data_IF_999908235680
#
_entry.id   IF_999908235680
#
_cell.length_a   1.000
_cell.length_b   1.000
_cell.length_c   1.000
_cell.angle_alpha   90.00
_cell.angle_beta   90.00
_cell.angle_gamma   90.00
#
_symmetry.space_group_name_H-M   'P 1'
#
loop_
_entity.id
_entity.type
_entity.pdbx_description
1 polymer ?
#
# COMPACT_ATOMS: atom_id res chain seq x y z
N UNK A 1 -40.94 0.84 52.21
CA UNK A 1 -40.74 0.22 50.57
C UNK A 1 -39.81 -1.19 50.81
N UNK A 2 -40.32 -2.38 50.59
CA UNK A 2 -40.11 -3.74 50.90
C UNK A 2 -38.50 -3.65 50.05
N UNK A 3 -37.32 -4.52 50.50
CA UNK A 3 -36.28 -4.47 49.19
C UNK A 3 -36.25 -5.34 48.09
N UNK A 4 -37.38 -5.67 47.84
CA UNK A 4 -37.74 -6.23 46.34
C UNK A 4 -38.72 -5.49 45.37
N UNK A 5 -38.73 -4.56 46.24
CA UNK A 5 -39.67 -3.31 45.38
C UNK A 5 -38.39 -2.10 44.50
N UNK A 6 -38.01 -1.93 45.49
CA UNK A 6 -36.82 -1.53 44.93
C UNK A 6 -35.93 -2.06 43.88
N UNK A 7 -35.59 -3.08 44.11
CA UNK A 7 -35.22 -4.22 42.95
C UNK A 7 -35.77 -3.93 41.42
N UNK A 8 -37.43 -3.97 41.75
CA UNK A 8 -38.23 -4.17 40.66
C UNK A 8 -38.25 -2.61 39.92
N UNK A 9 -37.62 -1.77 40.68
CA UNK A 9 -38.33 -0.51 40.50
C UNK A 9 -37.01 -0.27 39.43
N UNK A 10 -35.83 -0.44 39.92
CA UNK A 10 -34.17 -0.32 39.46
C UNK A 10 -34.50 -1.03 38.01
N UNK A 11 -34.80 -2.24 38.34
CA UNK A 11 -35.88 -3.01 36.37
C UNK A 11 -36.13 -2.66 35.61
N UNK A 12 -37.27 -1.92 36.11
CA UNK A 12 -37.93 -0.97 35.34
C UNK A 12 -37.33 -0.03 34.70
N UNK A 13 -36.46 0.89 35.72
CA UNK A 13 -35.52 1.90 34.99
C UNK A 13 -34.38 1.77 34.06
N UNK A 14 -33.99 0.60 33.96
CA UNK A 14 -32.71 -0.01 33.48
C UNK A 14 -33.41 -0.72 32.08
N UNK A 15 -34.54 -0.94 32.16
CA UNK A 15 -35.55 -0.93 30.88
C UNK A 15 -35.70 0.26 30.27
N UNK A 16 -36.07 1.15 30.81
CA UNK A 16 -36.88 2.01 30.49
C UNK A 16 -35.33 3.32 29.67
N UNK A 17 -34.31 2.93 30.20
CA UNK A 17 -33.15 3.44 29.70
C UNK A 17 -32.53 3.37 28.21
N UNK A 18 -33.01 1.49 28.24
CA UNK A 18 -32.44 0.78 27.29
C UNK A 18 -33.02 1.27 25.93
N UNK A 19 -34.34 0.92 26.50
CA UNK A 19 -35.51 1.79 25.21
C UNK A 19 -35.18 3.14 24.67
N UNK A 20 -34.56 4.44 25.77
CA UNK A 20 -34.68 5.55 25.38
C UNK A 20 -33.58 5.57 24.56
N UNK A 21 -32.08 4.81 24.99
CA UNK A 21 -30.85 4.82 24.12
C UNK A 21 -31.37 3.96 22.60
N UNK A 22 -32.15 3.15 22.64
CA UNK A 22 -32.47 2.42 21.43
C UNK A 22 -33.40 3.35 20.44
N UNK A 23 -34.22 4.08 21.07
CA UNK A 23 -34.85 5.54 20.60
C UNK A 23 -33.97 6.63 20.08
N UNK A 24 -33.02 6.94 20.74
CA UNK A 24 -32.12 8.10 20.50
C UNK A 24 -31.34 7.92 19.12
N UNK A 25 -30.41 6.14 19.09
CA UNK A 25 -30.23 5.63 17.92
C UNK A 25 -30.78 5.79 16.75
N UNK A 26 -32.08 4.84 16.94
CA UNK A 26 -32.85 5.69 16.17
C UNK A 26 -33.28 7.06 15.23
N UNK A 27 -33.64 7.42 16.27
CA UNK A 27 -33.66 8.78 15.93
C UNK A 27 -32.22 9.63 14.72
N UNK A 28 -31.24 9.58 16.11
CA UNK A 28 -29.60 9.64 15.02
C UNK A 28 -29.51 9.01 13.97
N UNK A 29 -29.84 7.50 13.96
CA UNK A 29 -29.49 6.94 12.50
C UNK A 29 -30.43 7.81 11.26
N UNK A 30 -32.07 7.87 11.69
CA UNK A 30 -32.72 8.89 10.86
C UNK A 30 -32.25 10.13 10.85
N UNK A 31 -31.90 11.15 11.56
CA UNK A 31 -31.40 12.19 11.42
C UNK A 31 -30.03 12.12 10.09
N UNK A 32 -29.26 11.49 10.42
CA UNK A 32 -27.96 11.21 9.64
C UNK A 32 -28.23 10.69 8.62
N UNK A 33 -29.72 9.54 8.08
CA UNK A 33 -29.39 9.31 6.90
C UNK A 33 -30.31 10.72 6.76
N UNK A 34 -31.15 11.50 6.85
CA UNK A 34 -31.69 12.98 6.22
C UNK A 34 -30.86 13.91 5.96
N UNK A 35 -29.82 13.90 7.01
CA UNK A 35 -28.34 15.01 6.28
C UNK A 35 -27.45 14.15 5.42
N UNK A 36 -27.73 12.92 5.27
CA UNK A 36 -26.37 12.16 4.25
C UNK A 36 -27.26 12.31 2.77
N UNK A 37 -28.63 12.56 2.75
CA UNK A 37 -29.47 12.87 1.55
C UNK A 37 -29.44 13.94 0.64
N UNK A 38 -28.06 14.63 0.47
CA UNK A 38 -28.38 15.96 -0.72
C UNK A 38 -28.33 14.54 -1.95
N UNK A 39 -29.13 14.77 -2.71
CA UNK A 39 -29.41 14.18 -4.02
C UNK A 39 -28.48 13.79 -4.78
N UNK A 40 -27.83 12.69 -4.16
CA UNK A 40 -27.07 12.02 -5.42
C UNK A 40 -27.69 11.75 -6.98
N UNK A 41 -27.96 12.46 -7.66
CA UNK A 41 -28.53 12.51 -9.04
C UNK A 41 -28.63 10.93 -9.62
N UNK A 42 -29.63 10.26 -9.31
CA UNK A 42 -29.34 8.88 -10.14
C UNK A 42 -29.04 8.74 -11.59
N UNK A 43 -27.92 9.16 -11.91
CA UNK A 43 -26.84 8.91 -13.11
C UNK A 43 -27.80 7.76 -14.06
N UNK A 44 -28.53 8.52 -14.78
CA UNK A 44 -29.08 7.28 -16.31
C UNK A 44 -28.14 7.64 -17.25
N UNK A 45 -28.04 6.12 -18.11
CA UNK A 45 -27.37 6.67 -19.15
C UNK A 45 -28.29 7.20 -20.48
N UNK A 46 -27.26 8.20 -21.18
CA UNK A 46 -28.43 8.96 -21.70
C UNK A 46 -28.99 8.20 -23.26
N UNK A 47 -30.15 8.52 -23.25
CA UNK A 47 -30.66 7.68 -24.65
C UNK A 47 -29.85 7.65 -25.80
N UNK A 48 -29.06 8.68 -26.03
CA UNK A 48 -28.32 8.55 -27.19
C UNK A 48 -26.75 7.61 -27.46
N UNK A 49 -26.70 7.36 -26.06
CA UNK A 49 -25.55 6.47 -25.61
C UNK A 49 -25.84 4.91 -26.66
N UNK A 50 -25.11 4.37 -27.42
CA UNK A 50 -25.12 3.31 -28.03
C UNK A 50 -23.71 2.57 -28.39
N UNK A 51 -23.30 1.29 -28.08
CA UNK A 51 -22.28 1.10 -28.08
C UNK A 51 -21.71 0.05 -26.96
N UNK A 52 -20.65 -0.77 -26.94
CA UNK A 52 -19.84 -1.16 -25.80
C UNK A 52 -19.36 -0.29 -24.68
N UNK A 53 -19.42 -1.31 -23.68
CA UNK A 53 -18.94 -0.41 -22.53
C UNK A 53 -17.77 -1.59 -21.64
N UNK A 54 -16.79 -1.44 -22.49
CA UNK A 54 -15.54 -2.76 -21.73
C UNK A 54 -15.02 -2.47 -20.71
N UNK A 55 -15.35 -3.27 -19.87
CA UNK A 55 -14.68 -3.72 -18.84
C UNK A 55 -14.99 -3.73 -17.42
N UNK A 56 -16.78 -2.78 -17.90
CA UNK A 56 -17.33 -2.23 -16.79
C UNK A 56 -17.50 -3.51 -15.58
N UNK A 57 -17.71 -2.45 -14.16
CA UNK A 57 -18.18 -3.83 -12.95
C UNK A 57 -19.84 -3.38 -12.53
N UNK A 58 -20.26 -4.89 -12.75
CA UNK A 58 -21.92 -4.73 -12.36
C UNK A 58 -22.03 -4.78 -11.08
N UNK A 59 -22.84 -4.20 -10.36
CA UNK A 59 -22.96 -4.34 -9.12
C UNK A 59 -24.44 -5.22 -8.53
N UNK A 60 -25.33 -4.67 -9.83
CA UNK A 60 -26.86 -5.42 -9.71
C UNK A 60 -27.05 -5.86 -11.40
N UNK A 61 -28.05 -6.58 -11.16
CA UNK A 61 -28.58 -7.09 -12.55
C UNK A 61 -29.74 -8.33 -12.90
N UNK A 62 -31.04 -7.46 -12.28
CA UNK A 62 -32.07 -7.33 -12.16
C UNK A 62 -32.97 -7.12 -13.39
N UNK A 63 -34.03 -7.59 -13.61
CA UNK A 63 -34.91 -7.14 -14.90
C UNK A 63 -34.86 -5.71 -15.20
N UNK A 64 -35.09 -4.71 -13.95
CA UNK A 64 -35.14 -3.02 -14.74
C UNK A 64 -34.23 -2.39 -13.80
N UNK A 65 -33.82 -2.83 -12.66
CA UNK A 65 -32.76 -2.64 -11.99
C UNK A 65 -30.95 -3.19 -12.15
N UNK A 66 -30.47 -2.39 -13.12
CA UNK A 66 -28.96 -2.61 -13.57
C UNK A 66 -28.27 -2.05 -13.12
N UNK A 67 -27.57 -1.91 -12.18
CA UNK A 67 -26.71 -1.13 -11.53
C UNK A 67 -25.13 -1.15 -11.95
N UNK A 68 -24.40 -0.27 -12.92
CA UNK A 68 -23.17 -0.79 -13.56
C UNK A 68 -22.42 0.62 -12.80
N UNK A 69 -21.07 0.16 -12.20
CA UNK A 69 -20.11 1.24 -12.12
C UNK A 69 -19.04 1.09 -13.47
N UNK A 70 -18.86 2.38 -14.05
CA UNK A 70 -18.29 2.65 -15.08
C UNK A 70 -17.28 3.47 -14.94
N UNK A 71 -16.02 4.11 -15.39
CA UNK A 71 -15.31 5.42 -15.71
C UNK A 71 -15.33 5.92 -14.10
N UNK A 72 -15.61 5.30 -13.28
CA UNK A 72 -15.53 6.24 -11.75
C UNK A 72 -17.20 6.61 -11.38
N UNK A 73 -18.20 6.67 -11.92
CA UNK A 73 -19.45 7.07 -12.41
C UNK A 73 -20.43 5.48 -12.21
N UNK A 74 -21.57 5.81 -11.24
CA UNK A 74 -22.70 5.10 -11.27
C UNK A 74 -24.00 4.94 -12.01
N UNK A 75 -24.13 4.38 -12.66
CA UNK A 75 -24.91 4.39 -13.69
C UNK A 75 -26.64 3.19 -13.20
N UNK A 76 -27.52 3.89 -13.05
CA UNK A 76 -28.49 2.61 -13.50
C UNK A 76 -29.27 2.55 -14.94
N UNK A 77 -29.51 1.38 -15.16
CA UNK A 77 -30.30 1.10 -16.41
C UNK A 77 -31.58 0.33 -16.46
N UNK A 78 -32.17 0.07 -17.52
CA UNK A 78 -33.05 -0.67 -17.83
C UNK A 78 -32.22 -1.62 -18.77
N UNK A 79 -32.91 -2.65 -18.76
CA UNK A 79 -32.31 -4.02 -19.79
C UNK A 79 -33.36 -5.18 -19.52
N UNK A 80 -32.90 -6.17 -19.95
CA UNK A 80 -33.52 -7.26 -19.60
C UNK A 80 -32.18 -8.54 -19.93
N UNK A 81 -31.27 -8.52 -19.01
CA UNK A 81 -30.19 -9.52 -18.78
C UNK A 81 -30.39 -10.67 -18.98
N UNK A 82 -29.96 -12.10 -19.46
CA UNK A 82 -30.45 -13.51 -20.07
C UNK A 82 -29.79 -14.07 -18.96
N UNK A 83 -29.03 -13.66 -18.03
CA UNK A 83 -29.00 -13.85 -16.80
C UNK A 83 -28.35 -13.09 -15.95
N UNK A 84 -28.88 -13.39 -14.17
CA UNK A 84 -27.63 -13.02 -13.52
C UNK A 84 -26.07 -12.79 -13.29
N UNK A 85 -25.74 -11.55 -13.27
CA UNK A 85 -24.70 -11.45 -12.52
C UNK A 85 -24.05 -10.16 -12.28
N UNK A 86 -23.08 -10.45 -11.54
CA UNK A 86 -22.48 -9.59 -10.80
C UNK A 86 -20.66 -9.67 -11.02
N UNK A 87 -20.15 -8.62 -10.93
CA UNK A 87 -18.58 -8.56 -11.55
C UNK A 87 -18.27 -8.01 -12.65
N UNK A 88 -17.04 -7.99 -13.34
CA UNK A 88 -16.94 -7.73 -14.96
C UNK A 88 -17.03 -8.28 -16.06
N UNK A 89 -17.71 -7.04 -16.72
CA UNK A 89 -18.47 -7.43 -18.09
C UNK A 89 -18.59 -6.22 -19.19
N UNK A 90 -17.95 -6.90 -20.00
CA UNK A 90 -18.37 -5.70 -21.67
C UNK A 90 -20.05 -5.59 -21.03
N UNK A 91 -20.54 -4.56 -21.67
CA UNK A 91 -22.37 -4.28 -22.03
C UNK A 91 -22.14 -3.45 -22.98
N UNK A 92 -23.29 -4.29 -23.53
CA UNK A 92 -24.11 -4.19 -25.15
C UNK A 92 -24.65 -3.07 -24.70
N UNK A 93 -25.02 -1.24 -25.28
CA UNK A 93 -26.35 -0.62 -24.80
C UNK A 93 -26.65 -0.03 -26.01
N UNK A 94 -28.05 0.01 -26.21
CA UNK A 94 -28.74 0.48 -27.17
C UNK A 94 -29.92 1.84 -26.55
N UNK A 95 -29.39 2.92 -27.45
CA UNK A 95 -30.42 3.99 -26.74
C UNK A 95 -30.14 4.09 -25.26
N UNK A 96 -29.31 4.04 -24.55
CA UNK A 96 -29.47 3.86 -22.98
C UNK A 96 -29.59 2.89 -22.62
N UNK A 97 -29.70 1.77 -23.13
CA UNK A 97 -30.88 0.61 -22.13
C UNK A 97 -29.58 -0.75 -22.11
N UNK A 98 -29.47 -1.19 -21.31
CA UNK A 98 -28.88 -3.07 -21.74
C UNK A 98 -29.46 -3.74 -22.35
N UNK A 99 -28.77 -3.79 -23.79
CA UNK A 99 -29.53 -5.15 -24.64
C UNK A 99 -28.58 -6.75 -24.14
N UNK A 100 -27.36 -6.46 -23.92
CA UNK A 100 -26.21 -7.72 -23.71
C UNK A 100 -25.18 -7.78 -22.59
N UNK A 101 -24.91 -8.59 -22.08
CA UNK A 101 -23.96 -8.62 -20.73
C UNK A 101 -23.05 -9.67 -21.32
N UNK A 102 -21.99 -9.32 -21.51
CA UNK A 102 -20.51 -10.39 -21.69
C UNK A 102 -19.77 -10.40 -20.74
N UNK A 103 -20.16 -11.54 -19.66
CA UNK A 103 -19.61 -11.79 -18.48
C UNK A 103 -18.00 -12.10 -18.85
N UNK A 104 -17.24 -11.70 -18.06
CA UNK A 104 -15.81 -12.34 -18.07
C UNK A 104 -15.74 -13.07 -16.67
N UNK A 105 -15.63 -13.95 -16.43
CA UNK A 105 -15.61 -14.91 -14.90
C UNK A 105 -14.42 -15.58 -14.77
N UNK A 106 -13.65 -15.76 -16.08
CA UNK A 106 -11.95 -16.23 -15.33
C UNK A 106 -11.26 -15.12 -14.66
N UNK A 107 -10.97 -15.50 -13.85
CA UNK A 107 -9.81 -14.67 -12.79
C UNK A 107 -8.85 -15.58 -12.50
N UNK A 108 -7.52 -14.78 -12.04
CA UNK A 108 -6.58 -15.60 -10.87
C UNK A 108 -6.69 -14.38 -10.09
N UNK A 109 -6.67 -15.53 -8.64
CA UNK A 109 -6.56 -14.94 -7.55
C UNK A 109 -5.43 -15.16 -6.88
N UNK A 110 -4.87 -13.57 -6.17
CA UNK A 110 -3.37 -14.04 -5.39
C UNK A 110 -3.12 -12.58 -5.29
N UNK A 111 -1.37 -12.59 -4.91
CA UNK A 111 -1.36 -11.25 -4.31
C UNK A 111 -0.24 -10.34 -5.51
N UNK A 112 -0.18 -9.43 -5.35
CA UNK A 112 0.18 -8.61 -6.69
C UNK A 112 1.53 -8.41 -6.45
N UNK A 113 2.06 -8.94 -7.47
CA UNK A 113 3.51 -8.84 -7.38
C UNK A 113 4.76 -8.05 -8.04
N UNK A 114 3.63 -7.39 -9.00
CA UNK A 114 4.50 -6.39 -10.04
C UNK A 114 3.27 -5.85 -10.89
N UNK A 115 3.54 -4.90 -11.21
CA UNK A 115 2.97 -3.81 -12.68
C UNK A 115 3.53 -2.70 -13.21
N UNK A 116 2.99 -2.58 -14.82
CA UNK A 116 3.40 -1.36 -15.70
C UNK A 116 2.17 -0.79 -15.62
N UNK A 117 2.27 0.19 -16.75
CA UNK A 117 1.31 0.34 -18.07
C UNK A 117 1.00 -0.45 -18.87
N UNK A 118 1.63 -1.38 -18.94
CA UNK A 118 1.23 -2.87 -20.00
C UNK A 118 1.17 -4.43 -19.11
N UNK A 119 1.72 -4.42 -18.33
CA UNK A 119 1.63 -5.91 -17.40
C UNK A 119 0.79 -5.52 -16.21
N UNK A 120 0.50 -6.78 -15.61
CA UNK A 120 0.61 -7.07 -14.03
C UNK A 120 0.68 -8.62 -13.69
N UNK A 121 1.44 -8.58 -12.71
CA UNK A 121 1.51 -9.85 -12.34
C UNK A 121 1.11 -10.51 -10.75
N UNK A 122 0.36 -11.32 -10.69
CA UNK A 122 -0.19 -12.13 -9.53
C UNK A 122 0.79 -13.34 -9.66
N UNK A 123 1.45 -13.18 -7.90
CA UNK A 123 1.91 -14.33 -7.00
C UNK A 123 1.95 -15.42 -8.14
N UNK A 124 2.98 -16.53 -8.07
CA UNK A 124 2.95 -17.91 -8.87
C UNK A 124 2.86 -17.80 -10.44
N UNK A 125 2.36 -16.63 -11.39
CA UNK A 125 1.81 -16.60 -12.92
C UNK A 125 3.05 -15.96 -13.14
N UNK A 126 3.47 -16.01 -14.61
CA UNK A 126 4.09 -15.17 -15.31
C UNK A 126 2.65 -13.11 -15.90
N UNK A 127 4.14 -12.81 -15.82
CA UNK A 127 3.49 -11.29 -16.16
C UNK A 127 2.10 -11.44 -17.67
N UNK A 128 1.20 -10.98 -17.02
CA UNK A 128 0.37 -10.83 -17.85
C UNK A 128 0.16 -9.32 -18.73
N UNK A 129 -0.30 -9.29 -20.06
CA UNK A 129 -0.05 -7.97 -20.97
C UNK A 129 -1.46 -7.48 -20.01
N UNK A 130 -1.55 -6.02 -20.01
CA UNK A 130 -2.78 -5.47 -19.51
C UNK A 130 -3.00 -4.58 -20.71
N UNK A 131 -4.34 -4.42 -20.68
CA UNK A 131 -5.39 -3.70 -21.33
C UNK A 131 -5.29 -2.05 -21.11
N UNK A 132 -5.08 -1.25 -22.07
CA UNK A 132 -4.58 0.38 -21.66
C UNK A 132 -6.05 0.57 -20.74
N UNK A 133 -5.72 1.91 -20.35
CA UNK A 133 -6.47 1.88 -19.08
C UNK A 133 -7.13 0.73 -17.42
N UNK A 134 -6.45 -0.38 -17.62
CA UNK A 134 -6.78 -1.09 -16.37
C UNK A 134 -7.30 -0.80 -15.49
N UNK A 135 -8.83 -1.07 -15.57
CA UNK A 135 -9.62 -0.60 -14.26
C UNK A 135 -9.28 -1.62 -13.12
N UNK A 136 -9.51 -0.95 -11.66
CA UNK A 136 -9.16 -1.01 -10.76
C UNK A 136 -10.78 -1.01 -9.85
N UNK A 137 -11.18 -1.83 -9.66
CA UNK A 137 -12.75 -2.25 -8.59
C UNK A 137 -12.41 -2.56 -7.49
N UNK A 138 -12.33 -1.35 -6.10
CA UNK A 138 -12.04 -1.57 -4.55
C UNK A 138 -13.16 -2.06 -4.06
N UNK A 139 -13.36 -3.40 -3.73
CA UNK A 139 -14.93 -4.02 -2.89
C UNK A 139 -14.98 -3.58 -1.35
N UNK A 140 -15.59 -2.89 -0.76
CA UNK A 140 -15.68 -2.70 0.76
C UNK A 140 -16.39 -3.57 1.34
N UNK A 141 -15.00 -4.07 2.35
CA UNK A 141 -15.05 -5.55 3.00
C UNK A 141 -16.73 -5.40 4.22
N UNK A 142 -16.76 -4.07 4.33
CA UNK A 142 -17.98 -4.39 5.60
C UNK A 142 -19.07 -3.70 4.88
N UNK A 143 -20.21 -4.35 4.73
CA UNK A 143 -21.40 -4.05 4.08
C UNK A 143 -22.50 -3.27 4.88
N UNK A 144 -21.73 -2.29 5.51
CA UNK A 144 -22.98 -1.04 5.61
C UNK A 144 -22.44 0.18 4.70
N UNK A 145 -21.36 -0.23 3.69
CA UNK A 145 -21.21 0.95 2.49
C UNK A 145 -22.61 0.82 1.47
N UNK A 146 -23.49 1.65 0.92
CA UNK A 146 -24.50 2.39 0.13
C UNK A 146 -23.97 1.91 -1.16
N UNK A 147 -22.99 1.85 -1.89
CA UNK A 147 -22.21 1.36 -2.93
C UNK A 147 -20.65 0.79 -2.46
N UNK A 148 -20.86 -0.73 -2.56
CA UNK A 148 -20.09 -1.74 -1.89
C UNK A 148 -18.81 -1.74 -2.93
N UNK A 149 -18.55 -1.18 -4.11
CA UNK A 149 -17.14 -1.24 -5.32
C UNK A 149 -17.22 0.48 -5.55
N UNK A 150 -16.21 0.60 -5.24
CA UNK A 150 -15.51 2.48 -5.97
C UNK A 150 -14.35 1.69 -6.84
N UNK A 151 -14.27 2.38 -8.22
CA UNK A 151 -13.37 2.17 -9.33
C UNK A 151 -12.21 3.16 -8.69
N UNK A 152 -10.81 2.40 -8.33
CA UNK A 152 -9.76 2.93 -7.99
C UNK A 152 -8.82 2.98 -9.05
N UNK A 153 -7.17 3.26 -8.71
CA UNK A 153 -6.02 3.37 -9.47
C UNK A 153 -5.48 1.95 -9.01
N UNK A 154 -4.39 1.86 -9.85
CA UNK A 154 -3.67 0.46 -9.72
C UNK A 154 -2.74 0.42 -8.47
N UNK A 155 -2.47 2.09 -8.28
CA UNK A 155 -1.44 3.01 -7.08
C UNK A 155 -1.94 2.76 -5.87
N UNK A 156 -3.66 2.47 -6.01
CA UNK A 156 -4.40 2.27 -4.64
C UNK A 156 -4.01 0.89 -4.06
N UNK A 157 -3.48 -0.25 -5.00
CA UNK A 157 -2.67 -1.19 -4.06
C UNK A 157 -1.20 -1.28 -4.10
N UNK A 158 -0.98 -2.13 -2.83
CA UNK A 158 0.38 -2.16 -2.61
C UNK A 158 1.30 -3.47 -2.83
N UNK A 159 1.94 -3.47 -3.75
CA UNK A 159 2.41 -4.77 -4.18
C UNK A 159 3.13 -5.75 -3.22
N UNK A 160 3.05 -6.77 -3.38
CA UNK A 160 3.57 -7.91 -2.12
C UNK A 160 2.70 -7.90 -1.45
N UNK A 161 1.67 -6.94 -0.94
CA UNK A 161 0.15 -7.46 -0.42
C UNK A 161 -1.01 -7.34 -0.65
N UNK A 162 -1.19 -6.30 -1.37
CA UNK A 162 -2.62 -6.56 -1.81
C UNK A 162 -3.30 -7.77 -2.72
N UNK A 163 -4.32 -8.32 -1.92
CA UNK A 163 -5.23 -9.48 -2.72
C UNK A 163 -5.80 -9.44 -3.53
N UNK A 164 -5.82 -9.84 -4.87
CA UNK A 164 -6.71 -9.27 -5.80
C UNK A 164 -7.17 -10.53 -6.48
N UNK A 165 -8.09 -10.48 -7.73
CA UNK A 165 -8.85 -10.96 -8.32
C UNK A 165 -8.35 -10.13 -9.62
N UNK A 166 -7.19 -10.78 -10.48
CA UNK A 166 -6.92 -10.25 -11.91
C UNK A 166 -7.88 -10.85 -12.71
N UNK A 167 -8.88 -10.48 -13.47
CA UNK A 167 -10.09 -10.78 -14.59
C UNK A 167 -8.99 -10.66 -16.05
N UNK A 168 -9.18 -11.81 -16.36
CA UNK A 168 -8.46 -12.53 -18.00
C UNK A 168 -9.66 -12.48 -19.08
N UNK A 169 -9.14 -12.20 -19.72
CA UNK A 169 -9.60 -12.40 -21.30
C UNK A 169 -8.91 -12.51 -22.50
N UNK A 170 -9.64 -13.34 -23.26
CA UNK A 170 -8.08 -13.28 -24.35
C UNK A 170 -6.97 -13.09 -23.88
N UNK A 171 -6.49 -14.18 -22.84
CA UNK A 171 -5.22 -13.77 -22.35
C UNK A 171 -4.40 -12.45 -21.70
N UNK A 172 -5.40 -11.68 -21.87
CA UNK A 172 -4.90 -10.42 -21.08
C UNK A 172 -6.03 -10.15 -20.16
N UNK A 173 -4.53 -9.45 -18.90
CA UNK A 173 -5.41 -8.51 -17.66
C UNK A 173 -6.03 -7.34 -18.55
N UNK A 174 -8.00 -7.80 -17.98
CA UNK A 174 -8.76 -6.70 -18.70
C UNK A 174 -9.37 -5.90 -16.99
N UNK A 175 -9.38 -6.16 -15.76
CA UNK A 175 -9.39 -5.75 -14.52
C UNK A 175 -8.84 -5.93 -13.54
N UNK A 176 -8.51 -5.77 -12.46
CA UNK A 176 -8.31 -5.85 -11.10
C UNK A 176 -9.77 -5.82 -9.99
N UNK A 177 -10.11 -6.66 -9.33
CA UNK A 177 -10.58 -6.54 -8.36
C UNK A 177 -10.37 -7.02 -6.92
N UNK A 178 -10.11 -5.65 -5.98
CA UNK A 178 -9.66 -5.81 -4.64
C UNK A 178 -10.59 -5.89 -3.82
N UNK A 179 -10.64 -6.54 -2.68
CA UNK A 179 -11.07 -6.77 -1.43
C UNK A 179 -10.66 -6.28 -0.13
N UNK A 180 -9.62 -5.62 -0.52
CA UNK A 180 -8.82 -5.64 0.65
C UNK A 180 -8.59 -4.32 1.13
N UNK A 181 -8.69 -3.51 2.69
CA UNK A 181 -8.59 -2.26 3.26
C UNK A 181 -7.25 -2.35 4.44
N UNK A 182 -6.84 -3.53 4.63
CA UNK A 182 -5.75 -3.87 5.90
C UNK A 182 -4.40 -2.85 5.59
N UNK A 183 -3.76 -2.47 6.33
CA UNK A 183 -2.76 -1.83 6.34
C UNK A 183 -1.57 -3.05 5.52
N UNK A 184 -0.71 -2.94 5.18
CA UNK A 184 0.17 -3.91 4.39
C UNK A 184 1.24 -4.22 5.22
N UNK A 185 1.52 -5.62 5.67
CA UNK A 185 2.07 -6.28 6.32
C UNK A 185 3.79 -6.09 6.60
N UNK A 186 3.83 -6.24 4.97
CA UNK A 186 5.45 -6.69 4.58
C UNK A 186 5.95 -5.09 3.57
N UNK A 187 6.84 -4.57 3.51
CA UNK A 187 7.80 -4.04 2.62
C UNK A 187 8.82 -4.80 1.69
N UNK A 188 8.81 -4.33 0.29
CA UNK A 188 9.38 -5.32 -0.54
C UNK A 188 10.28 -3.67 -1.05
N UNK A 189 11.42 -3.74 -0.38
CA UNK A 189 12.97 -2.84 -0.65
C UNK A 189 13.75 -3.54 -1.65
N UNK A 190 13.54 -2.63 -2.85
CA UNK A 190 14.35 -2.90 -3.90
C UNK A 190 16.07 -2.59 -3.69
N UNK A 191 16.96 -3.29 -3.60
CA UNK A 191 17.85 -3.34 -3.50
C UNK A 191 18.93 -2.96 -4.55
N UNK A 192 19.51 -1.66 -4.53
CA UNK A 192 19.99 -0.90 -5.97
C UNK A 192 21.41 -1.23 -5.85
N UNK A 193 22.06 -1.24 -7.11
CA UNK A 193 23.09 -1.67 -7.69
C UNK A 193 23.92 -0.40 -7.82
N UNK A 194 24.54 0.40 -7.08
CA UNK A 194 24.67 2.08 -6.57
C UNK A 194 23.64 2.54 -7.49
N UNK A 195 24.09 3.51 -8.85
CA UNK A 195 22.80 4.19 -9.09
C UNK A 195 22.00 3.05 -9.67
N UNK A 196 21.69 1.73 -10.31
CA UNK A 196 21.69 0.79 -11.06
C UNK A 196 20.38 0.40 -10.68
N UNK A 197 19.36 0.30 -11.06
CA UNK A 197 17.99 -0.77 -10.14
C UNK A 197 18.48 -2.63 -10.80
N UNK A 198 19.32 -3.11 -11.93
CA UNK A 198 19.63 -4.19 -12.00
C UNK A 198 21.41 -4.76 -11.81
N UNK A 199 21.16 -5.84 -11.99
CA UNK A 199 22.55 -6.72 -11.53
C UNK A 199 22.86 -7.19 -12.67
N UNK A 200 24.16 -6.85 -13.72
CA UNK A 200 24.50 -7.70 -14.49
C UNK A 200 24.57 -8.86 -14.10
N UNK A 201 25.41 -9.35 -13.04
CA UNK A 201 25.66 -10.47 -12.12
C UNK A 201 24.87 -10.28 -10.95
N UNK A 202 24.19 -11.29 -10.52
CA UNK A 202 24.06 -11.58 -8.62
C UNK A 202 24.19 -12.59 -8.43
N UNK A 203 24.80 -12.75 -7.46
CA UNK A 203 25.15 -14.04 -6.83
C UNK A 203 24.13 -14.11 -5.13
N UNK A 204 23.94 -15.04 -4.42
CA UNK A 204 23.35 -15.01 -3.29
C UNK A 204 24.01 -15.75 -2.29
N UNK A 205 24.05 -16.31 -1.06
CA UNK A 205 24.79 -16.59 0.19
C UNK A 205 23.97 -16.59 0.98
N UNK A 206 24.60 -17.75 2.26
CA UNK A 206 23.86 -17.52 3.56
C UNK A 206 25.04 -18.35 4.38
N UNK A 207 25.33 -17.90 6.09
CA UNK A 207 26.32 -18.67 6.53
C UNK A 207 25.32 -19.57 7.11
N UNK A 208 24.28 -19.65 6.96
CA UNK A 208 23.67 -20.87 7.85
C UNK A 208 22.62 -21.43 6.33
N UNK A 209 21.38 -22.28 6.67
CA UNK A 209 20.91 -22.80 5.36
C UNK A 209 19.95 -21.88 5.24
N UNK A 210 19.26 -22.07 4.02
CA UNK A 210 18.07 -21.52 2.96
C UNK A 210 17.39 -22.13 2.18
N UNK A 211 16.39 -21.17 1.44
CA UNK A 211 15.71 -22.07 0.79
C UNK A 211 15.71 -21.02 -0.62
N UNK A 212 15.25 -22.22 -1.58
CA UNK A 212 15.44 -21.39 -2.93
C UNK A 212 14.20 -22.12 -3.56
N UNK A 213 13.00 -20.95 -3.77
CA UNK A 213 11.72 -21.82 -3.99
C UNK A 213 11.02 -23.12 -3.51
N UNK A 214 11.45 -22.91 -2.26
CA UNK A 214 11.11 -24.22 -0.94
C UNK A 214 12.60 -24.86 -1.10
N UNK A 215 13.08 -25.32 -1.83
CA UNK A 215 14.47 -26.26 -2.59
C UNK A 215 15.63 -25.35 -1.88
N UNK A 216 15.90 -27.11 -0.48
CA UNK A 216 16.86 -26.23 1.12
C UNK A 216 18.31 -26.20 0.00
N UNK A 217 18.64 -25.23 0.36
CA UNK A 217 20.19 -25.16 0.13
C UNK A 217 21.17 -25.37 1.47
N UNK A 218 22.52 -25.70 1.82
CA UNK A 218 23.33 -25.89 3.03
C UNK A 218 23.94 -24.82 2.87
N UNK A 219 24.18 -24.23 3.80
CA UNK A 219 25.32 -23.03 4.38
C UNK A 219 26.28 -22.97 3.16
N UNK A 220 26.78 -21.80 3.07
CA UNK A 220 27.71 -21.45 2.36
C UNK A 220 27.97 -21.40 1.06
N UNK A 221 26.60 -22.21 0.88
CA UNK A 221 26.02 -22.57 -0.89
C UNK A 221 26.14 -21.04 -1.63
N UNK A 222 26.38 -21.13 -2.61
CA UNK A 222 26.31 -19.91 -3.21
C UNK A 222 24.63 -20.19 -4.47
N UNK A 223 24.24 -19.57 -4.49
CA UNK A 223 22.94 -19.16 -5.50
C UNK A 223 23.34 -18.13 -6.72
N UNK A 224 23.48 -19.06 -7.88
CA UNK A 224 23.74 -18.00 -8.98
C UNK A 224 22.61 -17.77 -10.18
N UNK A 225 21.72 -16.57 -10.05
CA UNK A 225 20.89 -15.78 -10.51
C UNK A 225 20.97 -16.43 -12.24
N UNK A 226 22.29 -15.79 -12.80
CA UNK A 226 21.94 -17.22 -13.85
C UNK A 226 21.97 -17.42 -14.39
N UNK A 227 22.11 -19.25 -13.49
CA UNK A 227 21.85 -20.66 -13.71
C UNK A 227 20.63 -20.84 -13.72
N UNK A 228 19.93 -19.68 -12.41
CA UNK A 228 18.40 -19.92 -11.56
C UNK A 228 17.44 -19.37 -13.05
N UNK A 229 18.13 -18.77 -13.76
CA UNK A 229 16.65 -18.08 -14.50
C UNK A 229 17.32 -18.43 -15.99
N UNK A 230 18.46 -18.62 -16.04
CA UNK A 230 18.43 -19.16 -17.59
C UNK A 230 17.32 -19.63 -18.58
N UNK A 231 17.17 -19.42 -19.76
CA UNK A 231 15.72 -19.30 -20.47
C UNK A 231 14.10 -19.46 -19.99
N UNK A 232 14.26 -18.73 -18.54
CA UNK A 232 13.05 -17.65 -17.67
C UNK A 232 12.64 -16.61 -18.98
N UNK A 233 11.63 -16.44 -18.63
CA UNK A 233 10.86 -14.75 -19.18
C UNK A 233 11.16 -13.76 -18.27
N UNK A 234 11.24 -12.71 -19.02
CA UNK A 234 11.00 -11.22 -18.17
C UNK A 234 10.22 -11.37 -16.89
N UNK A 235 10.33 -11.09 -15.53
CA UNK A 235 8.94 -10.64 -14.68
C UNK A 235 8.94 -11.90 -13.83
N UNK A 236 9.94 -13.28 -14.43
CA UNK A 236 9.91 -14.95 -13.59
C UNK A 236 11.17 -13.98 -12.32
N UNK A 237 9.61 -14.70 -10.96
CA UNK A 237 10.73 -14.09 -9.85
C UNK A 237 10.95 -15.87 -9.27
N UNK A 238 12.29 -15.47 -8.02
CA UNK A 238 12.25 -16.72 -7.57
C UNK A 238 12.59 -16.19 -6.24
N UNK A 239 12.10 -16.86 -4.96
CA UNK A 239 12.09 -16.54 -3.74
C UNK A 239 13.06 -17.33 -3.36
N UNK A 240 14.01 -16.42 -2.47
CA UNK A 240 15.28 -17.38 -1.31
C UNK A 240 14.94 -16.80 0.10
N UNK A 241 14.72 -18.01 1.08
CA UNK A 241 14.17 -17.73 2.35
C UNK A 241 15.33 -18.09 3.36
N UNK A 242 15.84 -17.25 4.08
CA UNK A 242 16.51 -17.86 4.92
C UNK A 242 16.06 -19.01 5.79
N UNK A 243 16.61 -19.21 7.30
CA UNK A 243 16.34 -20.32 7.71
C UNK A 243 16.12 -19.09 8.74
N UNK A 244 15.43 -19.87 10.09
CA UNK A 244 14.84 -18.86 11.44
C UNK A 244 16.07 -18.03 11.79
N UNK A 245 15.91 -17.03 12.04
CA UNK A 245 17.03 -16.03 12.31
C UNK A 245 18.55 -15.81 11.23
N UNK A 246 18.52 -16.59 10.27
CA UNK A 246 19.25 -16.38 9.18
C UNK A 246 19.69 -15.11 8.63
N UNK A 247 20.72 -14.51 7.55
CA UNK A 247 20.59 -14.33 6.73
C UNK A 247 21.07 -14.01 5.59
N UNK A 248 20.72 -13.43 4.59
CA UNK A 248 20.94 -13.62 3.25
C UNK A 248 21.53 -12.33 2.55
N UNK A 249 22.81 -13.04 2.07
CA UNK A 249 24.07 -12.12 1.71
C UNK A 249 23.75 -11.69 0.14
N UNK A 250 24.72 -10.74 -0.35
CA UNK A 250 24.81 -10.53 -1.56
C UNK A 250 26.76 -10.92 -1.68
N UNK A 251 27.18 -11.93 -2.67
CA UNK A 251 28.04 -12.47 -2.67
C UNK A 251 28.87 -12.25 -3.62
N UNK A 252 29.91 -12.64 -3.91
CA UNK A 252 30.69 -12.93 -4.84
C UNK A 252 30.40 -14.55 -5.54
N UNK A 253 30.85 -14.64 -6.83
CA UNK A 253 30.87 -15.92 -7.80
C UNK A 253 31.52 -17.48 -6.44
N UNK A 254 32.78 -16.58 -5.76
CA UNK A 254 33.37 -17.67 -4.43
C UNK A 254 32.68 -17.44 -3.39
N UNK A 255 31.45 -16.78 -2.88
CA UNK A 255 30.87 -16.72 -1.78
C UNK A 255 31.10 -15.97 -0.68
N UNK A 256 31.73 -15.35 -1.34
CA UNK A 256 32.59 -13.98 -0.16
C UNK A 256 31.17 -13.02 0.04
N UNK A 257 30.81 -12.79 0.92
CA UNK A 257 29.82 -11.60 1.31
C UNK A 257 30.27 -9.95 1.11
N UNK A 258 29.63 -9.72 0.42
CA UNK A 258 29.69 -7.94 0.56
C UNK A 258 28.47 -7.20 1.28
N UNK A 259 28.47 -5.86 1.41
CA UNK A 259 27.52 -5.04 1.55
C UNK A 259 26.22 -5.82 3.32
N UNK A 260 25.61 -5.26 3.18
CA UNK A 260 24.77 -5.73 4.67
C UNK A 260 24.33 -7.71 4.20
N UNK A 261 23.85 -8.25 5.26
CA UNK A 261 22.84 -8.90 5.22
C UNK A 261 21.43 -8.53 5.59
N UNK A 262 20.54 -9.80 4.83
CA UNK A 262 19.43 -8.58 5.04
C UNK A 262 18.54 -10.38 5.83
N UNK A 263 17.72 -9.56 6.69
CA UNK A 263 16.57 -10.52 7.66
C UNK A 263 15.85 -10.77 5.93
N UNK A 264 14.44 -11.51 6.14
CA UNK A 264 13.16 -11.71 5.75
C UNK A 264 13.64 -12.49 4.23
N UNK A 265 12.89 -12.43 3.29
CA UNK A 265 13.44 -13.08 2.00
C UNK A 265 13.70 -12.34 1.05
N UNK A 266 14.31 -12.89 -0.03
CA UNK A 266 15.24 -11.93 -1.06
C UNK A 266 14.32 -12.61 -1.99
N UNK A 267 13.71 -11.79 -2.86
CA UNK A 267 13.12 -11.93 -3.99
C UNK A 267 14.01 -11.80 -5.42
N UNK A 268 14.30 -12.66 -6.63
CA UNK A 268 15.55 -12.42 -7.38
C UNK A 268 14.41 -12.16 -8.50
N UNK A 269 14.53 -11.37 -9.21
CA UNK A 269 13.87 -11.26 -10.38
C UNK A 269 14.39 -11.64 -12.07
N UNK A 270 14.15 -11.69 -13.04
CA UNK A 270 14.74 -11.58 -14.18
C UNK A 270 13.90 -10.51 -14.76
N UNK A 271 14.72 -9.62 -15.41
CA UNK A 271 15.01 -8.57 -16.61
C UNK A 271 15.44 -8.76 -17.76
N UNK A 272 15.18 -7.92 -18.65
CA UNK A 272 16.12 -8.01 -19.82
C UNK A 272 17.33 -7.79 -20.00
N UNK A 273 17.69 -6.81 -18.89
CA UNK A 273 19.14 -6.57 -18.92
C UNK A 273 19.63 -6.90 -17.95
N UNK A 274 20.02 -8.14 -17.39
CA UNK A 274 20.28 -8.64 -15.80
C UNK A 274 19.27 -8.77 -14.71
N UNK A 275 19.10 -8.76 -13.79
CA UNK A 275 18.31 -9.15 -12.58
C UNK A 275 18.40 -8.06 -11.27
N UNK A 276 16.92 -8.18 -10.93
CA UNK A 276 16.87 -7.20 -9.86
C UNK A 276 16.91 -8.34 -8.72
N UNK A 277 17.10 -7.27 -7.29
CA UNK A 277 17.01 -7.99 -5.98
C UNK A 277 15.71 -7.08 -5.19
N UNK A 278 14.95 -7.94 -4.56
CA UNK A 278 13.72 -7.27 -3.55
C UNK A 278 14.26 -8.16 -1.92
N UNK A 279 14.15 -7.21 -1.29
CA UNK A 279 14.19 -7.63 -0.03
C UNK A 279 12.87 -7.58 0.72
N UNK A 280 12.06 -8.49 0.91
CA UNK A 280 10.88 -8.56 1.11
C UNK A 280 10.87 -8.75 2.56
N UNK A 281 10.47 -7.81 3.47
CA UNK A 281 10.77 -8.28 5.23
C UNK A 281 9.34 -7.65 5.81
N UNK A 282 8.60 -8.35 6.93
CA UNK A 282 7.76 -7.86 7.66
C UNK A 282 8.26 -5.85 8.35
N UNK A 283 7.06 -5.41 8.26
CA UNK A 283 7.05 -3.86 8.29
C UNK A 283 7.77 -3.40 9.76
N UNK A 284 7.66 -4.00 10.48
CA UNK A 284 8.16 -4.14 11.92
C UNK A 284 9.91 -3.94 11.68
N UNK A 285 10.20 -5.39 11.47
CA UNK A 285 11.65 -5.60 11.29
C UNK A 285 12.39 -4.55 10.44
N UNK A 286 11.65 -4.13 9.30
CA UNK A 286 12.43 -3.36 8.18
C UNK A 286 12.47 -1.93 8.90
N UNK A 287 11.46 -1.36 10.09
CA UNK A 287 11.56 0.15 11.04
C UNK A 287 12.76 0.09 11.79
N UNK A 288 12.92 -1.54 12.39
CA UNK A 288 13.54 -2.25 13.19
C UNK A 288 15.58 -1.71 12.56
N UNK A 289 15.17 -1.70 11.34
CA UNK A 289 16.94 -1.48 10.67
C UNK A 289 16.96 0.04 10.05
N UNK A 290 15.78 0.65 9.63
CA UNK A 290 15.30 2.01 9.48
C UNK A 290 16.00 2.50 10.72
N UNK A 291 15.50 3.24 11.92
CA UNK A 291 15.29 3.69 12.85
C UNK A 291 16.94 3.82 13.01
N UNK A 292 17.48 3.14 13.53
CA UNK A 292 19.45 3.31 13.85
C UNK A 292 19.96 3.85 13.08
N UNK A 293 19.45 3.75 12.02
CA UNK A 293 20.10 4.15 10.45
C UNK A 293 19.65 5.82 10.08
N UNK A 294 18.83 6.30 10.50
CA UNK A 294 17.76 7.24 10.78
C UNK A 294 18.55 8.38 11.72
N UNK A 295 18.35 7.88 13.34
CA UNK A 295 18.43 9.00 14.51
C UNK A 295 19.34 7.92 15.00
N UNK A 296 20.32 8.96 15.79
CA UNK A 296 21.27 8.36 16.55
C UNK A 296 20.84 7.97 17.93
N UNK A 297 21.28 6.66 18.72
CA UNK A 297 21.17 5.68 19.46
C UNK A 297 21.10 6.75 21.06
N UNK A 298 21.80 7.96 21.16
CA UNK A 298 22.27 9.35 21.73
C UNK A 298 20.85 9.42 22.63
N UNK A 299 19.71 9.66 21.35
CA UNK A 299 18.59 10.72 21.38
C UNK A 299 17.47 9.83 22.56
N UNK A 300 16.83 10.46 23.34
CA UNK A 300 16.18 10.28 24.32
C UNK A 300 14.91 8.68 23.51
N UNK A 301 14.98 8.17 24.62
CA UNK A 301 13.77 6.76 24.31
C UNK A 301 12.78 7.31 23.34
N UNK A 302 11.95 8.34 24.07
CA UNK A 302 10.48 9.34 23.37
C UNK A 302 10.92 9.57 22.06
N UNK A 303 12.16 10.29 21.82
CA UNK A 303 12.52 10.35 20.66
C UNK A 303 13.26 9.54 19.72
N UNK A 304 13.31 7.93 20.04
CA UNK A 304 13.08 7.33 19.40
C UNK A 304 11.94 6.14 18.75
N UNK A 305 10.89 6.36 19.69
CA UNK A 305 9.64 6.21 19.86
C UNK A 305 8.99 7.14 18.63
N UNK A 306 9.25 7.87 18.68
CA UNK A 306 8.28 8.96 17.86
C UNK A 306 8.93 9.04 16.81
N UNK A 307 10.36 8.99 16.40
CA UNK A 307 10.99 8.77 15.21
C UNK A 307 10.22 7.00 14.13
N UNK A 308 10.53 6.42 14.98
CA UNK A 308 9.40 4.57 14.86
C UNK A 308 8.16 4.87 13.93
N UNK A 309 7.23 5.90 14.94
CA UNK A 309 5.86 5.99 14.07
C UNK A 309 6.40 7.15 12.96
N UNK A 310 7.33 7.78 12.81
CA UNK A 310 7.39 8.80 11.32
C UNK A 310 7.64 8.28 10.29
N UNK A 311 8.53 6.89 10.58
CA UNK A 311 9.00 6.16 9.86
C UNK A 311 8.31 5.33 8.90
N UNK A 312 7.58 4.58 10.23
CA UNK A 312 6.54 3.78 9.93
C UNK A 312 5.46 4.10 8.60
N UNK A 313 4.85 5.78 9.58
CA UNK A 313 4.11 6.24 8.61
C UNK A 313 4.28 6.92 6.98
N UNK A 314 5.95 7.41 6.93
CA UNK A 314 6.33 7.22 6.06
C UNK A 314 6.67 6.29 4.67
N UNK A 315 6.67 5.01 5.34
CA UNK A 315 6.48 4.07 4.32
C UNK A 315 5.38 3.35 4.13
N UNK A 316 4.60 3.67 4.93
CA UNK A 316 3.24 3.22 4.20
C UNK A 316 2.83 4.26 3.22
N UNK A 317 2.83 5.74 3.31
CA UNK A 317 3.13 6.62 2.30
C UNK A 317 3.65 6.30 0.66
N UNK A 318 4.57 5.58 0.97
CA UNK A 318 5.42 5.30 -0.04
C UNK A 318 4.96 3.98 -0.78
N UNK A 319 4.90 3.20 0.10
CA UNK A 319 3.91 1.85 -0.23
C UNK A 319 2.79 1.96 -1.27
N UNK A 320 2.28 3.05 -1.39
CA UNK A 320 1.20 3.74 -2.78
C UNK A 320 2.12 3.93 -3.80
N UNK A 321 3.38 4.00 -4.17
CA UNK A 321 4.13 4.85 -5.53
C UNK A 321 4.40 3.79 -6.25
N UNK A 322 4.21 4.07 -7.17
CA UNK A 322 4.60 3.02 -8.39
C UNK A 322 5.65 3.27 -9.01
N UNK A 323 6.43 3.89 -8.31
CA UNK A 323 8.27 4.22 -9.02
C UNK A 323 8.78 2.80 -9.30
N UNK A 324 8.73 1.55 -8.48
CA UNK A 324 9.11 0.47 -8.61
C UNK A 324 8.39 -0.74 -8.79
N UNK A 325 6.92 -0.52 -9.04
CA UNK A 325 6.30 -1.08 -8.65
C UNK A 325 6.67 -2.30 -9.86
N UNK A 326 6.85 -2.21 -11.43
CA UNK A 326 7.51 -2.78 -12.06
C UNK A 326 8.68 -3.82 -11.81
N UNK A 327 9.23 -3.22 -10.83
CA UNK A 327 10.35 -4.74 -10.10
C UNK A 327 9.57 -5.16 -9.02
N UNK A 328 8.92 -4.70 -8.61
CA UNK A 328 8.09 -6.00 -7.72
C UNK A 328 7.86 -5.19 -6.27
N UNK A 329 8.81 -4.10 -6.38
CA UNK A 329 8.94 -3.24 -4.94
C UNK A 329 7.90 -1.99 -4.85
N UNK A 330 8.65 -1.84 -3.42
CA UNK A 330 7.92 -0.14 -2.64
C UNK A 330 8.68 0.80 -2.56
N UNK A 331 9.98 0.99 -2.40
CA UNK A 331 10.87 2.02 -2.09
C UNK A 331 11.83 1.54 -2.52
N UNK A 332 13.36 2.04 -2.53
CA UNK A 332 14.63 1.32 -2.72
C UNK A 332 15.51 1.58 -1.40
N UNK A 333 16.37 1.10 -1.43
CA UNK A 333 17.23 1.08 0.31
C UNK A 333 18.34 2.70 -0.05
N UNK A 334 18.17 3.23 -0.96
CA UNK A 334 18.54 4.62 -0.76
C UNK A 334 18.15 5.55 0.57
N UNK A 335 18.80 6.22 0.26
CA UNK A 335 18.96 7.69 1.25
C UNK A 335 17.06 8.68 0.57
N UNK A 336 17.13 8.33 -0.61
CA UNK A 336 15.66 9.26 -1.38
C UNK A 336 14.27 8.56 -0.80
N UNK A 337 14.70 7.52 -0.27
CA UNK A 337 13.56 7.18 0.95
C UNK A 337 13.92 6.98 2.49
N UNK A 338 14.32 6.40 2.94
CA UNK A 338 14.51 6.05 3.96
C UNK A 338 15.74 5.23 4.30
N UNK A 339 17.37 5.78 4.76
CA UNK A 339 18.30 4.88 5.17
C UNK A 339 18.21 3.27 5.81
N UNK A 340 18.70 2.59 5.01
CA UNK A 340 18.57 1.33 5.09
C UNK A 340 19.51 0.17 4.92
N UNK A 341 20.34 0.30 6.18
CA UNK A 341 21.57 -0.77 6.13
C UNK A 341 21.24 -2.20 7.30
N UNK A 342 20.33 -3.10 6.56
CA UNK A 342 19.93 -4.12 7.61
C UNK A 342 20.78 -5.06 8.34
N UNK A 343 21.17 -4.77 8.66
CA UNK A 343 23.01 -5.92 9.66
C UNK A 343 22.92 -4.97 11.08
N UNK A 344 22.14 -3.86 11.41
CA UNK A 344 22.33 -3.33 12.69
C UNK A 344 21.46 -2.77 13.44
N UNK A 345 20.61 -3.72 14.35
CA UNK A 345 19.56 -3.24 15.52
C UNK A 345 20.32 -3.24 16.61
N UNK A 346 19.37 -2.35 17.38
CA UNK A 346 20.03 -2.21 18.72
C UNK A 346 18.70 -2.28 20.23
N UNK A 347 19.39 -3.02 21.15
CA UNK A 347 17.97 -3.41 22.04
C UNK A 347 17.36 -2.18 22.18
N UNK A 348 17.72 -1.09 22.60
CA UNK A 348 16.90 0.17 22.25
C UNK A 348 16.10 0.74 21.27
N UNK A 349 16.48 0.67 20.37
CA UNK A 349 15.86 0.72 19.14
C UNK A 349 14.72 0.25 18.90
N UNK A 350 15.04 -1.47 19.28
CA UNK A 350 14.30 -2.52 18.75
C UNK A 350 12.76 -2.45 19.82
N UNK A 351 13.65 -2.31 21.51
CA UNK A 351 11.97 -1.74 22.06
C UNK A 351 11.37 -0.61 21.79
N UNK A 352 11.96 0.57 20.84
CA UNK A 352 11.23 2.07 21.04
C UNK A 352 10.19 1.50 19.49
N UNK A 353 10.66 0.39 18.91
CA UNK A 353 9.73 -0.26 17.62
C UNK A 353 8.75 -1.08 18.36
N UNK A 354 9.00 -2.07 19.27
CA UNK A 354 7.75 -2.72 19.59
C UNK A 354 6.76 -2.33 20.80
N UNK A 355 7.74 -1.21 20.91
CA UNK A 355 6.66 -0.07 22.01
C UNK A 355 5.38 1.02 21.00
N UNK A 356 5.65 0.98 20.02
CA UNK A 356 4.93 1.51 18.58
C UNK A 356 4.39 0.98 18.01
N UNK A 357 4.55 -0.45 17.93
CA UNK A 357 3.84 -1.39 17.01
C UNK A 357 2.45 -1.46 16.31
N UNK A 358 2.71 -0.73 14.84
CA UNK A 358 1.41 -0.01 13.84
C UNK A 358 0.64 0.66 14.43
N UNK A 359 1.80 2.13 15.06
CA UNK A 359 1.36 3.52 15.17
C UNK A 359 1.71 4.16 13.95
N UNK A 360 0.95 5.03 13.58
CA UNK A 360 0.91 5.79 12.61
C UNK A 360 0.05 7.10 12.48
N UNK A 361 1.13 8.23 11.97
CA UNK A 361 -0.06 9.62 12.10
C UNK A 361 -0.95 9.29 11.15
N UNK A 362 -1.80 9.89 11.49
CA UNK A 362 -3.15 10.71 10.85
C UNK A 362 -3.29 11.71 10.93
N UNK A 363 -4.20 12.35 9.61
CA UNK A 363 -5.06 13.75 9.48
C UNK A 363 -6.06 13.71 9.06
N UNK A 364 -7.33 14.09 9.72
CA UNK A 364 -8.85 13.59 9.41
C UNK A 364 -9.06 12.51 8.99
N UNK A 365 -8.25 11.51 9.88
CA UNK A 365 -8.97 10.05 8.83
C UNK A 365 -8.06 9.43 7.79
N UNK A 366 -7.14 10.39 7.36
CA UNK A 366 -6.39 9.88 6.35
C UNK A 366 -4.15 9.69 6.63
N UNK A 367 -3.93 8.88 6.21
CA UNK A 367 -3.09 8.68 6.81
C UNK A 367 -1.84 10.36 6.35
N UNK A 368 -1.29 10.56 7.56
CA UNK A 368 -0.57 12.02 7.20
C UNK A 368 0.66 11.80 6.43
N UNK A 369 1.29 12.73 5.70
CA UNK A 369 2.83 13.00 4.97
C UNK A 369 3.49 13.20 6.61
N UNK A 370 4.53 12.28 6.25
CA UNK A 370 6.00 12.62 7.23
C UNK A 370 7.11 12.71 7.02
N UNK A 371 7.35 13.85 6.84
CA UNK A 371 8.78 14.49 6.59
C UNK A 371 10.13 14.49 7.59
N UNK A 372 10.80 14.21 7.80
CA UNK A 372 12.10 14.20 8.82
C UNK A 372 13.52 14.79 8.22
N UNK A 373 13.88 15.44 9.33
CA UNK A 373 15.45 15.97 8.65
C UNK A 373 16.59 15.89 9.84
N UNK A 374 17.89 15.60 9.75
CA UNK A 374 18.79 15.80 10.59
C UNK A 374 19.36 16.89 11.59
N UNK A 375 19.13 17.84 10.67
CA UNK A 375 19.14 19.42 11.79
C UNK A 375 18.69 20.28 11.32
N UNK A 376 17.91 21.01 12.12
CA UNK A 376 17.20 22.61 12.20
C UNK A 376 17.98 23.68 12.82
N UNK A 377 17.93 25.04 12.49
CA UNK A 377 18.19 26.08 12.76
C UNK A 377 16.94 26.53 14.18
N UNK A 378 16.18 25.93 14.59
CA UNK A 378 15.01 25.46 15.59
C UNK A 378 13.90 26.01 15.02
N UNK A 379 13.31 26.14 13.46
CA UNK A 379 12.53 26.61 12.86
C UNK A 379 12.68 25.51 11.96
N UNK A 380 10.77 24.57 11.33
CA UNK A 380 10.50 24.19 10.07
C UNK A 380 10.09 25.25 9.76
N UNK A 381 9.60 24.56 7.86
CA UNK A 381 9.38 25.51 7.25
C UNK A 381 7.63 25.07 6.50
N UNK A 382 7.20 25.41 5.61
CA UNK A 382 5.74 24.94 5.15
C UNK A 382 6.52 23.92 3.83
N UNK A 383 5.51 23.27 3.61
CA UNK A 383 5.77 22.01 2.34
C UNK A 383 5.34 22.82 0.87
N UNK A 384 5.13 24.28 0.65
CA UNK A 384 5.29 25.05 0.18
C UNK A 384 6.65 25.62 -0.37
N UNK A 385 7.77 25.14 0.02
CA UNK A 385 8.99 25.63 -0.13
C UNK A 385 9.71 24.45 -1.40
N UNK A 386 8.72 23.13 -0.86
CA UNK A 386 8.52 22.29 -2.63
C UNK A 386 7.80 22.29 -3.49
N UNK A 387 7.39 23.27 -3.74
CA UNK A 387 6.12 23.70 -4.65
C UNK A 387 5.35 22.72 -4.52
N UNK A 388 4.94 22.38 -3.35
CA UNK A 388 3.95 21.60 -2.96
C UNK A 388 2.18 22.19 -2.20
N UNK A 389 1.69 21.77 -1.90
CA UNK A 389 0.25 22.80 -1.29
C UNK A 389 0.24 21.68 -0.02
N UNK A 390 0.63 22.69 1.09
CA UNK A 390 0.44 22.35 2.47
C UNK A 390 -0.71 21.78 3.02
N UNK A 391 -0.90 20.50 3.21
CA UNK A 391 -1.90 19.80 3.80
C UNK A 391 -2.63 20.39 5.06
N UNK A 392 -2.48 21.45 5.44
CA UNK A 392 -2.55 22.21 6.57
C UNK A 392 -2.25 21.79 8.02
N UNK A 393 -0.63 20.71 8.02
CA UNK A 393 -0.47 20.68 9.45
C UNK A 393 1.22 20.44 9.44
N UNK A 394 1.77 20.40 7.57
CA UNK A 394 3.07 21.14 7.57
C UNK A 394 3.48 22.32 7.73
N UNK A 395 2.97 22.98 8.67
CA UNK A 395 3.41 24.18 9.16
C UNK A 395 4.94 24.41 9.19
N UNK A 396 5.50 25.90 9.03
CA UNK A 396 6.58 26.60 9.81
C UNK A 396 6.38 27.09 11.08
N UNK A 397 7.08 26.36 11.94
CA UNK A 397 7.04 26.47 13.54
C UNK A 397 8.30 26.71 14.05
N UNK A 398 8.03 27.92 14.94
CA UNK A 398 9.16 27.64 16.49
C UNK A 398 9.76 26.81 17.39
N UNK A 399 10.69 25.78 16.68
CA UNK A 399 11.03 24.66 17.70
C UNK A 399 12.24 25.11 19.03
N UNK A 400 12.94 26.79 19.07
CA UNK A 400 13.47 27.44 19.93
C UNK A 400 12.84 27.52 21.16
N UNK A 401 13.87 27.11 22.08
CA UNK A 401 13.07 27.89 23.28
C UNK A 401 13.30 29.12 23.77
N UNK A 402 13.89 29.63 23.11
CA UNK A 402 13.26 31.32 22.72
C UNK A 402 12.76 31.72 21.82
N UNK A 403 11.29 32.49 22.33
CA UNK A 403 10.34 32.64 21.44
C UNK A 403 10.72 34.06 20.71
N UNK A 404 12.07 34.10 19.83
CA UNK A 404 11.81 35.14 18.54
C UNK A 404 10.68 35.23 18.18
N UNK A 405 10.14 36.88 17.96
CA UNK A 405 8.84 36.83 17.11
C UNK A 405 9.51 37.07 15.54
N UNK A 406 10.33 36.89 15.32
CA UNK A 406 10.93 37.54 13.78
C UNK A 406 11.85 36.68 13.38
N UNK A 407 11.51 35.66 12.43
CA UNK A 407 12.50 34.69 11.45
C UNK A 407 13.46 35.35 10.75
N UNK A 408 12.81 36.42 10.26
CA UNK A 408 13.95 37.48 9.06
C UNK A 408 15.23 38.14 9.78
N UNK A 409 15.01 38.05 11.68
CA UNK A 409 16.63 38.13 12.24
C UNK A 409 17.54 36.91 12.40
N UNK A 410 16.89 35.92 11.58
CA UNK A 410 18.21 34.84 11.69
C UNK A 410 19.20 34.87 10.69
N UNK A 411 20.40 34.67 10.75
CA UNK A 411 21.01 34.62 10.03
C UNK A 411 21.11 33.55 9.05
N UNK A 412 20.81 33.77 7.50
CA UNK A 412 20.93 32.44 6.68
C UNK A 412 22.52 32.20 6.82
N UNK A 413 23.29 31.07 7.49
CA UNK A 413 24.38 31.25 7.37
C UNK A 413 24.53 29.85 5.55
N UNK A 414 25.93 30.29 4.97
CA UNK A 414 25.89 30.07 3.85
C UNK A 414 25.95 28.20 4.07
N UNK A 415 26.40 27.95 5.23
CA UNK A 415 26.27 26.62 5.96
C UNK A 415 25.27 26.03 5.71
N UNK A 416 23.89 26.26 6.56
CA UNK A 416 22.24 25.84 6.61
C UNK A 416 21.98 25.86 4.86
N UNK A 417 22.26 26.78 4.10
CA UNK A 417 21.86 26.54 2.76
C UNK A 417 22.59 25.59 2.08
N UNK A 418 23.81 25.43 1.84
CA UNK A 418 24.61 24.04 1.83
C UNK A 418 24.07 22.47 2.02
N UNK A 419 23.40 22.42 3.41
CA UNK A 419 22.95 20.99 3.54
C UNK A 419 21.57 20.93 3.20
N UNK A 420 20.83 21.67 2.66
CA UNK A 420 19.23 21.91 2.32
C UNK A 420 19.45 21.45 0.98
N UNK A 421 21.06 22.12 0.24
CA UNK A 421 21.30 22.03 -1.50
C UNK A 421 21.50 20.05 -1.61
N UNK A 422 22.43 19.48 -0.56
CA UNK A 422 22.49 18.35 -0.95
C UNK A 422 21.04 17.06 -0.08
N UNK A 423 20.19 17.57 0.57
CA UNK A 423 19.18 17.04 0.90
C UNK A 423 18.30 16.80 -0.09
N UNK A 424 17.96 18.31 -1.04
CA UNK A 424 17.01 18.31 -2.22
C UNK A 424 17.76 17.61 -3.44
N UNK A 425 19.18 17.39 -3.52
CA UNK A 425 19.63 17.07 -4.84
C UNK A 425 19.95 15.46 -5.17
#
# INVERSE_FOLDING_TARGET
>A
MKKRDKMKMMGILILLLAVITVAITLILVSRLSKTAGKDQKEETFDRSVSGMLSNAYILKSEEKDIIVLYRGETYFAEGKPEKKYTGVADIELTKGKVTKIYAKPSTIKGVLTSYSSKSVQIEGYEPLSAEKDLPVYLVASSGHAKIPVRQGKISDLVVGNSKVELVVAEQKACALVSYQEDMAEKVRVLLKNGKENTYASLFVCSGDAYTVDGNKRKKDTVTDAEKLLKGEKTGKEIKISPDTGGLLYRCDKNGNPYGSGYEGDLILRKEKKGYVLVNEIPMEDYIRYVLPSEMPLSFSYEALKAQAVCARTFTYGQMKNDTYARYGANLDDSIAYQAYHATTSYEVTDQAVADTTGMVMTYKGKLADCYYYSTSPGYSENLEVWNAASPGYLLAENHTREKTKDLSLLPATPQSIQVWRQAAG
#
